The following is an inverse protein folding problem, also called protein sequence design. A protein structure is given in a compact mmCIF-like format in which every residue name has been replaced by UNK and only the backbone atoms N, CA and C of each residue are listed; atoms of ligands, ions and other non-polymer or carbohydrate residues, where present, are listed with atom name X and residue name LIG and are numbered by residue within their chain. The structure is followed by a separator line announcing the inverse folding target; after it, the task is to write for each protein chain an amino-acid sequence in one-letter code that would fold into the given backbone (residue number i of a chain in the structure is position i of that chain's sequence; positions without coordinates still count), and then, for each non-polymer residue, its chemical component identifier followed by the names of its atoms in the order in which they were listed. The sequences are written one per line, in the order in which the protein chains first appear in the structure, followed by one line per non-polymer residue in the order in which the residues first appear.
data_IF_663469029124
#
_entry.id   IF_663469029124
#
_cell.length_a   1.000
_cell.length_b   1.000
_cell.length_c   1.000
_cell.angle_alpha   90.00
_cell.angle_beta   90.00
_cell.angle_gamma   90.00
#
_symmetry.space_group_name_H-M   'P 1'
#
loop_
_entity.id
_entity.type
_entity.pdbx_description
1 polymer ?
#
# COMPACT_ATOMS: atom_id res chain seq x y z
N UNK A 1 45.39 4.98 -5.34
CA UNK A 1 44.17 4.46 -5.28
C UNK A 1 43.70 3.64 -4.35
N UNK A 2 42.69 4.43 -3.70
CA UNK A 2 41.86 3.76 -2.26
C UNK A 2 41.43 2.40 -2.62
N UNK A 3 41.33 1.52 -1.67
CA UNK A 3 40.90 0.46 -1.99
C UNK A 3 39.43 0.65 -1.15
N UNK A 4 38.40 0.35 -1.58
CA UNK A 4 36.70 0.60 -1.17
C UNK A 4 36.80 -0.77 -0.46
N UNK A 5 36.57 -1.25 1.05
CA UNK A 5 36.14 -2.26 1.78
C UNK A 5 34.41 -2.26 1.38
N UNK A 6 34.17 -4.09 0.93
CA UNK A 6 33.14 -4.01 0.98
C UNK A 6 32.17 -3.86 2.03
N UNK A 7 31.14 -2.97 2.38
CA UNK A 7 29.97 -3.15 3.33
C UNK A 7 29.53 -4.59 3.42
N UNK A 8 29.98 -5.46 4.25
CA UNK A 8 29.34 -6.24 4.68
C UNK A 8 27.78 -6.04 5.61
N UNK A 9 26.56 -5.90 4.88
CA UNK A 9 25.48 -6.29 5.69
C UNK A 9 24.88 -7.46 5.87
N UNK A 10 24.59 -7.68 7.41
CA UNK A 10 24.09 -8.54 7.88
C UNK A 10 22.71 -8.97 7.37
N UNK A 11 22.79 -9.94 5.90
CA UNK A 11 21.78 -10.29 5.41
C UNK A 11 21.28 -11.52 5.85
N UNK A 12 21.82 -12.48 7.08
CA UNK A 12 22.14 -13.46 7.66
C UNK A 12 21.09 -13.66 8.41
N UNK A 13 19.71 -12.47 9.06
CA UNK A 13 19.19 -12.53 10.14
C UNK A 13 17.69 -12.94 9.71
N UNK A 14 17.53 -12.60 8.91
CA UNK A 14 16.12 -13.14 8.14
C UNK A 14 15.32 -14.83 7.86
N UNK A 15 16.70 -15.56 7.49
CA UNK A 15 16.34 -16.88 7.46
C UNK A 15 16.59 -17.51 8.33
N UNK A 16 15.79 -18.39 9.15
CA UNK A 16 15.30 -19.94 10.08
C UNK A 16 14.83 -19.31 11.17
N UNK A 17 13.59 -19.05 11.89
CA UNK A 17 13.33 -20.06 13.35
C UNK A 17 12.20 -20.82 12.77
N UNK A 18 11.97 -21.88 12.48
CA UNK A 18 10.97 -23.12 11.97
C UNK A 18 11.49 -23.25 13.70
N UNK A 19 10.94 -23.41 14.95
CA UNK A 19 10.53 -23.62 16.42
C UNK A 19 9.59 -23.42 16.34
N UNK A 20 9.46 -24.76 16.67
CA UNK A 20 8.51 -25.58 17.91
C UNK A 20 7.14 -24.58 18.68
N UNK A 21 6.25 -25.24 18.37
CA UNK A 21 4.53 -24.88 18.75
C UNK A 21 5.01 -25.37 20.69
N UNK A 22 5.25 -24.35 21.22
CA UNK A 22 4.80 -24.52 23.12
C UNK A 22 5.13 -22.65 23.51
N UNK A 23 4.52 -22.24 24.10
CA UNK A 23 4.75 -21.17 24.98
C UNK A 23 4.74 -19.74 24.62
N UNK A 24 3.15 -19.72 24.35
CA UNK A 24 2.77 -17.95 23.61
C UNK A 24 2.48 -16.54 24.71
N UNK A 25 3.62 -16.65 25.71
CA UNK A 25 3.11 -15.64 26.15
C UNK A 25 4.42 -14.44 27.11
N UNK A 26 5.30 -14.84 26.32
CA UNK A 26 6.58 -14.30 26.25
C UNK A 26 7.36 -13.18 25.18
N UNK A 27 5.93 -13.31 24.02
CA UNK A 27 6.72 -12.78 22.65
C UNK A 27 6.50 -11.00 22.57
N UNK A 28 5.72 -10.67 23.19
CA UNK A 28 5.30 -9.03 22.35
C UNK A 28 5.96 -8.25 22.63
N UNK A 29 6.94 -7.79 23.57
CA UNK A 29 8.15 -6.12 23.82
C UNK A 29 9.21 -6.97 23.09
N UNK A 30 9.65 -7.98 22.77
CA UNK A 30 11.28 -8.23 21.72
C UNK A 30 10.37 -8.11 20.22
N UNK A 31 9.47 -8.38 19.72
CA UNK A 31 8.87 -7.94 18.71
C UNK A 31 8.73 -6.72 18.18
N UNK A 32 8.22 -6.06 18.99
CA UNK A 32 8.14 -4.63 19.49
C UNK A 32 9.18 -3.61 18.62
N UNK A 33 10.41 -4.23 19.97
CA UNK A 33 11.82 -3.43 19.32
C UNK A 33 12.38 -3.91 18.04
N UNK A 34 12.23 -5.15 17.81
CA UNK A 34 13.01 -5.56 16.42
C UNK A 34 12.16 -5.03 14.97
N UNK A 35 11.05 -4.59 15.17
CA UNK A 35 9.64 -3.86 14.12
C UNK A 35 9.92 -2.23 14.04
N UNK A 36 10.18 -1.69 15.16
CA UNK A 36 11.07 -0.36 15.30
C UNK A 36 12.22 -0.15 14.66
N UNK A 37 13.63 -1.24 14.75
CA UNK A 37 14.42 -1.11 14.46
C UNK A 37 13.93 -1.41 12.98
N UNK A 38 13.45 -2.12 12.88
CA UNK A 38 13.32 -1.98 10.97
C UNK A 38 13.43 -1.13 10.76
N UNK A 39 12.09 0.50 10.51
CA UNK A 39 11.60 1.27 10.45
C UNK A 39 12.59 2.23 10.73
N UNK A 40 13.22 2.12 11.83
CA UNK A 40 14.30 3.05 12.28
C UNK A 40 15.87 3.14 11.27
N UNK A 41 16.14 1.91 10.89
CA UNK A 41 17.23 1.17 10.20
C UNK A 41 16.61 1.85 8.58
N UNK A 42 15.61 1.54 8.22
CA UNK A 42 15.82 2.09 6.71
C UNK A 42 15.10 3.50 6.85
N UNK A 43 14.99 4.39 8.15
CA UNK A 43 14.86 5.65 7.75
C UNK A 43 16.39 6.43 8.03
N UNK A 44 17.12 5.35 8.02
CA UNK A 44 18.69 6.25 7.82
C UNK A 44 19.07 5.95 6.19
N UNK A 45 18.67 5.04 5.36
CA UNK A 45 18.55 4.67 3.94
C UNK A 45 17.85 5.90 3.30
N UNK A 46 16.92 7.06 3.83
CA UNK A 46 17.06 8.03 3.12
C UNK A 46 17.35 8.93 2.64
N UNK A 47 18.40 8.68 1.81
CA UNK A 47 19.28 9.62 1.29
C UNK A 47 19.37 9.46 -0.13
N UNK A 48 19.99 10.61 -1.04
CA UNK A 48 20.11 10.59 -2.20
C UNK A 48 20.77 9.31 -2.94
N UNK A 49 21.82 8.73 -2.59
CA UNK A 49 22.02 7.59 -3.09
C UNK A 49 21.42 6.29 -2.54
N UNK A 50 20.85 6.17 -1.89
CA UNK A 50 20.38 5.03 -1.59
C UNK A 50 18.76 5.13 -1.07
N UNK A 51 17.67 6.34 -1.62
CA UNK A 51 16.49 6.05 -1.97
C UNK A 51 16.09 4.77 -3.10
N UNK A 52 16.81 4.87 -3.76
CA UNK A 52 16.34 3.99 -5.15
C UNK A 52 16.47 2.64 -3.96
N UNK A 53 17.31 1.88 -3.52
CA UNK A 53 17.49 0.88 -2.92
C UNK A 53 15.85 0.57 -1.60
N UNK A 54 15.90 1.86 -0.94
CA UNK A 54 14.79 2.30 -0.10
C UNK A 54 13.36 1.96 -0.66
N UNK A 55 12.86 2.44 -1.66
CA UNK A 55 11.74 2.65 -2.48
C UNK A 55 11.10 0.82 -2.64
N UNK A 56 12.36 -0.13 -2.78
CA UNK A 56 12.65 -1.72 -3.34
C UNK A 56 12.28 -2.26 -1.89
N UNK A 57 12.65 -1.55 -0.98
CA UNK A 57 12.80 -2.23 0.26
C UNK A 57 11.38 -2.43 1.20
N UNK A 58 11.16 -0.65 0.70
CA UNK A 58 9.89 -0.35 1.42
C UNK A 58 8.40 -1.57 0.73
N UNK A 59 8.31 -1.35 -0.40
CA UNK A 59 7.47 -2.21 -1.35
C UNK A 59 7.78 -3.76 -0.89
N UNK A 60 8.90 -4.21 -0.74
CA UNK A 60 8.99 -5.43 0.12
C UNK A 60 8.57 -5.91 1.01
N UNK A 61 9.07 -5.17 2.27
CA UNK A 61 8.35 -4.96 3.73
C UNK A 61 7.06 -4.74 4.31
N UNK A 62 6.56 -4.12 3.09
CA UNK A 62 5.45 -3.41 3.30
C UNK A 62 4.40 -5.30 2.48
N UNK A 63 4.87 -5.66 1.60
CA UNK A 63 4.19 -6.99 1.08
C UNK A 63 4.06 -8.04 1.98
N UNK A 64 5.69 -8.36 2.54
CA UNK A 64 5.39 -9.32 3.56
C UNK A 64 4.74 -9.08 4.73
N UNK A 65 4.45 -8.04 5.21
CA UNK A 65 3.78 -7.76 6.34
C UNK A 65 2.64 -7.85 6.23
N UNK A 66 1.88 -7.48 5.28
CA UNK A 66 0.60 -7.66 4.12
C UNK A 66 -0.13 -8.81 4.34
N UNK A 67 1.18 -9.90 3.63
CA UNK A 67 0.76 -11.26 3.47
C UNK A 67 0.82 -11.86 5.10
N UNK A 68 1.51 -11.62 5.62
CA UNK A 68 1.63 -11.94 7.25
C UNK A 68 0.65 -11.90 8.24
N UNK A 69 -0.09 -11.02 7.91
CA UNK A 69 -1.62 -10.50 8.75
C UNK A 69 -2.62 -11.53 9.19
N UNK A 70 -2.92 -12.54 7.78
CA UNK A 70 -3.86 -13.61 8.30
C UNK A 70 -3.14 -14.48 9.21
N UNK A 71 -2.01 -14.66 9.65
CA UNK A 71 -1.56 -15.23 10.63
C UNK A 71 -1.20 -14.79 12.50
N UNK A 72 -1.50 -13.31 12.12
CA UNK A 72 -0.68 -12.47 13.50
C UNK A 72 -2.13 -11.80 13.92
N UNK A 73 -2.57 -11.60 15.16
CA UNK A 73 -3.47 -10.79 16.08
C UNK A 73 -2.63 -9.31 16.22
N UNK A 74 -3.29 -8.11 14.93
CA UNK A 74 -2.87 -6.83 15.12
C UNK A 74 -4.21 -6.06 16.18
N UNK A 75 -4.64 -6.72 17.24
CA UNK A 75 -5.54 -6.02 18.23
C UNK A 75 -5.63 -4.46 18.43
N UNK A 76 -4.53 -4.63 18.94
CA UNK A 76 -3.37 -3.19 19.13
C UNK A 76 -2.88 -2.23 18.03
N UNK A 77 -3.62 -3.32 16.57
CA UNK A 77 -3.07 -1.77 15.79
C UNK A 77 -1.46 -1.64 15.43
N UNK A 78 -0.88 -2.59 16.19
CA UNK A 78 0.83 -1.63 16.02
C UNK A 78 1.20 -2.10 14.33
N UNK A 79 1.09 -3.04 13.83
CA UNK A 79 1.70 -3.49 12.88
C UNK A 79 1.21 -2.72 11.77
N UNK A 80 -0.16 -2.31 12.04
CA UNK A 80 -0.58 -0.88 10.92
C UNK A 80 0.04 0.48 11.20
N UNK A 81 0.16 0.51 12.02
CA UNK A 81 1.58 1.84 12.48
C UNK A 81 2.49 1.46 11.48
N UNK A 82 2.94 0.68 11.55
CA UNK A 82 4.36 0.14 10.89
C UNK A 82 4.35 0.13 9.33
N UNK A 83 3.52 0.03 8.97
CA UNK A 83 2.68 -0.46 7.56
C UNK A 83 3.07 1.27 6.87
N UNK A 84 1.75 1.48 8.00
CA UNK A 84 1.78 3.15 7.40
C UNK A 84 3.15 4.10 8.08
N UNK A 85 3.96 3.91 8.13
CA UNK A 85 5.43 4.84 8.35
C UNK A 85 6.24 4.07 7.14
N UNK A 86 6.16 2.87 6.98
CA UNK A 86 6.76 2.50 5.77
C UNK A 86 6.68 3.10 4.51
N UNK A 87 5.05 3.22 4.07
CA UNK A 87 4.25 3.72 3.48
C UNK A 87 5.06 5.23 3.21
N UNK A 88 4.96 6.10 4.12
CA UNK A 88 5.89 7.84 4.49
C UNK A 88 6.85 7.38 4.07
N UNK A 89 7.37 6.50 4.23
CA UNK A 89 9.15 6.46 4.15
C UNK A 89 9.40 6.41 2.57
N UNK A 90 8.25 5.44 1.54
CA UNK A 90 8.08 5.13 0.03
C UNK A 90 7.83 6.27 -0.64
N UNK A 91 6.83 7.07 -0.12
CA UNK A 91 6.63 8.24 -0.50
C UNK A 91 7.85 9.20 -0.75
N UNK A 92 8.68 9.44 0.15
CA UNK A 92 10.02 10.24 0.99
C UNK A 92 11.05 9.55 -0.06
N UNK A 93 11.14 8.16 -0.05
CA UNK A 93 11.89 7.65 -1.36
C UNK A 93 11.66 7.92 -2.63
N UNK A 94 10.61 7.66 -3.63
CA UNK A 94 9.93 8.07 -4.71
C UNK A 94 10.63 9.53 -5.08
N UNK A 95 10.16 10.46 -4.23
CA UNK A 95 10.48 12.11 -4.23
C UNK A 95 11.94 12.19 -4.79
N UNK A 96 13.10 11.61 -3.63
CA UNK A 96 14.42 11.59 -4.00
C UNK A 96 14.58 10.68 -5.08
N UNK A 97 14.50 9.87 -5.40
CA UNK A 97 14.90 8.51 -6.35
C UNK A 97 14.56 9.18 -7.92
N UNK A 98 13.29 9.64 -7.49
CA UNK A 98 12.82 10.27 -8.79
C UNK A 98 12.12 8.48 -10.02
N UNK A 99 11.78 7.29 -9.32
CA UNK A 99 11.73 6.67 -10.03
C UNK A 99 10.89 6.62 -11.56
N UNK A 100 10.89 6.11 -12.71
CA UNK A 100 10.23 6.30 -13.83
C UNK A 100 8.90 6.51 -13.26
N UNK A 101 7.73 7.64 -13.95
CA UNK A 101 6.35 7.60 -13.28
C UNK A 101 5.72 6.77 -13.74
N UNK A 102 5.83 5.75 -15.22
CA UNK A 102 4.74 5.42 -15.77
C UNK A 102 5.01 3.44 -15.06
N UNK A 103 6.28 3.52 -14.87
CA UNK A 103 6.57 2.01 -14.04
C UNK A 103 6.28 2.32 -12.52
N UNK A 104 6.20 3.55 -11.94
CA UNK A 104 5.81 3.40 -10.50
C UNK A 104 4.23 3.74 -10.43
N UNK A 105 3.65 4.23 -11.78
CA UNK A 105 1.64 4.02 -11.40
C UNK A 105 1.54 2.82 -11.56
N UNK A 106 2.13 1.95 -12.39
CA UNK A 106 1.55 0.56 -12.15
C UNK A 106 2.22 -0.49 -11.42
N UNK A 107 3.09 0.14 -10.51
CA UNK A 107 3.27 -0.61 -8.89
C UNK A 107 2.56 -0.21 -8.09
N UNK A 108 2.21 0.95 -7.70
CA UNK A 108 1.26 1.50 -7.15
C UNK A 108 0.18 1.06 -7.07
N UNK A 109 -0.33 0.81 -8.34
CA UNK A 109 -1.74 0.94 -8.91
C UNK A 109 -1.96 -1.10 -8.20
N UNK A 110 -0.64 -1.76 -8.87
CA UNK A 110 -0.28 -3.52 -8.40
C UNK A 110 -0.95 -3.31 -6.80
N UNK A 111 -0.39 -2.66 -6.17
CA UNK A 111 0.08 -3.02 -4.83
C UNK A 111 -1.83 -2.28 -4.01
N UNK A 112 -2.30 -1.38 -4.64
CA UNK A 112 -3.89 -0.91 -4.18
C UNK A 112 -4.73 -2.17 -4.32
N UNK A 113 -4.67 -2.89 -5.80
CA UNK A 113 -5.54 -4.07 -6.22
C UNK A 113 -5.26 -5.37 -5.49
N UNK A 114 -4.28 -5.22 -5.06
CA UNK A 114 -3.80 -6.81 -4.68
C UNK A 114 -3.18 -7.01 -2.96
N UNK A 115 -2.84 -6.15 -2.45
CA UNK A 115 -2.36 -6.18 -0.74
C UNK A 115 -3.86 -6.57 -0.28
N UNK A 116 -3.56 -7.73 0.42
CA UNK A 116 -4.88 -8.44 1.01
C UNK A 116 -5.74 -7.14 1.87
N UNK A 117 -4.91 -6.48 2.71
CA UNK A 117 -5.61 -5.76 3.87
C UNK A 117 -5.49 -4.13 3.40
N UNK A 118 -4.91 -3.63 2.66
CA UNK A 118 -4.74 -2.19 1.99
C UNK A 118 -4.23 -1.30 3.02
N UNK A 119 -3.57 -1.63 4.27
CA UNK A 119 -2.88 -0.96 5.57
C UNK A 119 -2.42 0.60 4.94
N UNK A 120 -1.29 0.48 3.61
CA UNK A 120 -0.67 1.58 3.10
C UNK A 120 -1.80 1.97 1.92
N UNK A 121 -1.44 3.55 2.00
CA UNK A 121 -2.54 3.66 0.95
C UNK A 121 -1.24 4.34 -0.02
N UNK A 122 -1.22 3.90 -1.48
CA UNK A 122 -1.01 4.05 -2.41
C UNK A 122 -1.20 4.89 -3.83
N UNK A 123 -2.16 5.31 -3.06
CA UNK A 123 -3.29 6.17 -4.11
C UNK A 123 -2.50 7.95 -4.86
N UNK A 124 -3.35 8.12 -5.78
CA UNK A 124 -2.56 8.82 -6.70
C UNK A 124 -2.60 10.02 -6.46
N UNK A 125 -3.75 10.61 -5.67
CA UNK A 125 -3.53 11.67 -5.07
C UNK A 125 -2.40 12.49 -4.00
N UNK A 126 -2.60 11.03 -3.23
CA UNK A 126 -0.74 11.51 -2.31
C UNK A 126 0.32 11.01 -2.94
N UNK A 127 0.73 10.01 -4.28
CA UNK A 127 1.85 9.90 -5.03
C UNK A 127 1.72 10.80 -6.04
N UNK A 128 0.93 11.79 -6.04
CA UNK A 128 0.60 12.69 -7.24
C UNK A 128 2.14 13.43 -7.98
N UNK A 129 3.11 13.97 -7.08
CA UNK A 129 4.39 14.54 -6.81
C UNK A 129 5.25 13.61 -8.17
N UNK A 130 5.40 12.04 -6.85
CA UNK A 130 6.02 11.59 -7.75
C UNK A 130 5.59 11.27 -9.23
N UNK A 131 4.72 11.01 -9.50
CA UNK A 131 3.87 10.36 -10.39
C UNK A 131 3.86 11.32 -11.56
N UNK A 132 3.97 12.76 -11.24
CA UNK A 132 3.87 13.91 -12.36
C UNK A 132 2.89 13.12 -12.80
N UNK A 133 2.88 14.31 -14.01
CA UNK A 133 1.43 14.08 -15.09
C UNK A 133 1.42 12.81 -16.12
N UNK A 134 2.69 11.92 -16.50
CA UNK A 134 2.65 10.92 -16.98
C UNK A 134 2.14 9.51 -15.94
N UNK A 135 2.60 9.77 -14.65
CA UNK A 135 2.33 8.32 -14.08
C UNK A 135 1.08 8.81 -13.75
N UNK A 136 0.26 9.95 -13.43
CA UNK A 136 -0.92 9.97 -13.43
C UNK A 136 -1.69 10.14 -14.34
N UNK A 137 -1.31 10.10 -15.46
CA UNK A 137 -2.25 9.76 -16.43
C UNK A 137 -2.12 8.21 -16.70
N UNK A 138 -0.97 7.52 -16.58
CA UNK A 138 -0.97 5.81 -16.41
C UNK A 138 -1.91 5.25 -15.83
N UNK A 139 -1.60 5.42 -14.40
CA UNK A 139 -2.42 5.53 -13.26
C UNK A 139 -4.15 5.50 -13.48
N UNK A 140 -4.56 6.74 -13.91
CA UNK A 140 -6.32 6.50 -14.35
C UNK A 140 -6.76 5.70 -15.61
N UNK A 141 -5.80 5.10 -16.74
CA UNK A 141 -5.91 4.10 -17.15
C UNK A 141 -6.00 3.00 -16.76
N UNK A 142 -4.91 2.84 -16.25
CA UNK A 142 -5.42 1.35 -15.61
C UNK A 142 -6.76 1.54 -14.35
N UNK A 143 -6.85 2.18 -13.59
CA UNK A 143 -7.98 2.02 -13.01
C UNK A 143 -9.51 1.77 -13.78
N UNK A 144 -9.21 2.92 -14.99
CA UNK A 144 -10.44 3.35 -16.03
C UNK A 144 -10.81 1.67 -16.74
N UNK A 145 -9.30 1.25 -17.13
CA UNK A 145 -9.65 -0.50 -17.74
C UNK A 145 -9.96 -1.58 -16.77
N UNK A 146 -9.58 -1.25 -16.02
CA UNK A 146 -10.49 -2.60 -14.69
C UNK A 146 -11.74 -1.72 -14.46
N UNK A 147 -12.05 -0.47 -14.76
CA UNK A 147 -13.68 0.09 -13.84
C UNK A 147 -14.65 -0.57 -15.11
N UNK A 148 -14.03 -0.68 -16.04
CA UNK A 148 -15.32 -1.16 -17.20
C UNK A 148 -15.64 -2.52 -17.49
N UNK A 149 -14.92 -3.25 -16.79
CA UNK A 149 -15.21 -4.94 -16.34
C UNK A 149 -16.04 -4.82 -15.55
N UNK A 150 -16.14 -3.73 -13.72
CA UNK A 150 -17.09 -3.70 -12.64
C UNK A 150 -18.57 -3.28 -13.43
N UNK A 151 -19.12 -4.30 -13.31
CA UNK A 151 -20.67 -4.65 -13.52
C UNK A 151 -21.32 -3.94 -12.19
N UNK A 152 -22.65 -2.87 -12.76
CA UNK A 152 -23.71 -2.87 -11.68
C UNK A 152 -24.10 -4.00 -10.71
N UNK A 153 -24.80 -3.97 -9.62
CA UNK A 153 -24.98 -4.72 -8.73
C UNK A 153 -26.38 -3.94 -7.74
N UNK A 154 -27.04 -5.16 -7.34
CA UNK A 154 -28.43 -4.64 -6.41
C UNK A 154 -28.63 -6.27 -5.62
N UNK A 155 -27.76 -6.40 -5.66
CA UNK A 155 -27.78 -7.89 -4.90
C UNK A 155 -26.49 -8.50 -3.89
N UNK A 156 -26.76 -8.52 -2.55
CA UNK A 156 -25.77 -9.07 -1.64
C UNK A 156 -24.50 -10.28 -2.12
N UNK A 157 -23.97 -10.55 -2.70
CA UNK A 157 -23.32 -11.18 -3.15
C UNK A 157 -22.24 -11.76 -2.01
N UNK A 158 -21.99 -11.12 -1.33
CA UNK A 158 -20.72 -11.36 -0.18
C UNK A 158 -19.58 -10.16 -0.76
N UNK A 159 -18.48 -10.52 -0.26
CA UNK A 159 -17.69 -9.45 -0.36
C UNK A 159 -16.46 -9.59 -1.59
N UNK A 160 -15.88 -8.92 -2.10
CA UNK A 160 -15.62 -9.11 -3.41
C UNK A 160 -14.73 -8.05 -3.10
N UNK A 161 -12.89 -8.30 -2.89
CA UNK A 161 -11.80 -7.28 -2.73
C UNK A 161 -11.47 -6.70 -4.11
N UNK A 162 -11.52 -7.45 -5.09
CA UNK A 162 -11.17 -6.90 -6.29
C UNK A 162 -12.01 -5.48 -6.57
N UNK A 163 -13.74 -5.96 -6.68
CA UNK A 163 -14.28 -4.83 -7.06
C UNK A 163 -14.11 -3.69 -5.80
N UNK A 164 -13.90 -4.02 -4.39
CA UNK A 164 -13.50 -2.90 -3.89
C UNK A 164 -12.75 -1.89 -3.73
N UNK A 165 -11.33 -2.65 -4.10
CA UNK A 165 -10.36 -1.74 -4.40
C UNK A 165 -10.25 -0.82 -5.78
N UNK A 166 -11.30 -1.52 -7.10
CA UNK A 166 -11.25 -0.39 -7.87
C UNK A 166 -12.23 0.36 -7.88
N UNK A 167 -13.35 0.45 -7.04
CA UNK A 167 -14.53 1.31 -6.60
C UNK A 167 -13.93 2.03 -5.70
N UNK A 168 -13.28 1.90 -5.18
CA UNK A 168 -12.50 3.01 -3.97
C UNK A 168 -11.12 3.72 -4.75
N UNK A 169 -10.59 3.32 -5.58
CA UNK A 169 -9.50 3.63 -6.45
C UNK A 169 -10.57 5.09 -7.80
N UNK A 170 -11.46 4.70 -8.20
CA UNK A 170 -12.56 5.01 -8.86
C UNK A 170 -12.94 6.70 -7.59
N UNK A 171 -13.67 6.29 -6.31
CA UNK A 171 -14.09 7.26 -5.71
C UNK A 171 -12.93 8.01 -5.53
N UNK A 172 -11.60 7.70 -5.05
CA UNK A 172 -10.75 8.48 -4.83
C UNK A 172 -10.07 9.87 -5.98
N UNK A 173 -10.11 9.11 -7.68
CA UNK A 173 -10.17 9.76 -8.51
C UNK A 173 -11.27 10.79 -8.68
N UNK A 174 -12.43 10.44 -8.42
CA UNK A 174 -13.60 11.59 -8.72
C UNK A 174 -13.40 12.46 -7.93
N UNK A 175 -13.06 12.18 -6.54
CA UNK A 175 -13.08 13.34 -5.36
C UNK A 175 -11.68 14.27 -5.54
N UNK A 176 -10.57 13.56 -6.07
CA UNK A 176 -9.45 14.34 -5.96
C UNK A 176 -10.18 15.57 -7.25
N UNK A 177 -10.61 15.59 -7.85
CA UNK A 177 -11.25 16.26 -9.62
C UNK A 177 -12.29 16.82 -9.02
N UNK A 178 -13.09 16.70 -8.09
CA UNK A 178 -14.04 17.46 -7.46
C UNK A 178 -15.38 16.99 -8.50
N UNK A 179 -15.35 16.07 -9.04
CA UNK A 179 -16.32 15.60 -10.12
C UNK A 179 -17.66 14.65 -9.02
N UNK A 180 -17.95 15.38 -8.75
CA UNK A 180 -19.59 14.90 -7.91
C UNK A 180 -20.11 14.07 -8.49
N UNK A 181 -20.46 14.18 -10.11
CA UNK A 181 -21.61 13.75 -10.89
C UNK A 181 -20.83 12.39 -11.05
N UNK A 182 -19.85 12.28 -10.93
CA UNK A 182 -19.05 10.96 -11.42
C UNK A 182 -18.59 10.12 -10.08
N UNK A 183 -18.92 11.09 -9.06
CA UNK A 183 -18.89 10.01 -7.82
C UNK A 183 -19.46 9.37 -7.65
N UNK A 184 -21.57 10.15 -7.94
CA UNK A 184 -22.24 9.67 -7.52
C UNK A 184 -22.56 8.48 -8.37
N UNK A 185 -22.35 8.60 -9.92
CA UNK A 185 -22.30 7.49 -10.74
C UNK A 185 -21.37 5.86 -10.34
N UNK A 186 -20.12 6.05 -10.18
CA UNK A 186 -19.68 5.18 -9.06
C UNK A 186 -19.98 4.54 -8.24
N UNK A 187 -20.80 5.29 -6.86
CA UNK A 187 -21.45 4.68 -5.73
C UNK A 187 -22.36 4.06 -6.66
N UNK A 188 -23.42 4.33 -7.24
CA UNK A 188 -24.77 3.89 -8.10
C UNK A 188 -24.33 2.62 -8.74
N UNK A 189 -23.33 2.41 -9.43
CA UNK A 189 -22.81 0.95 -9.71
C UNK A 189 -22.87 0.04 -8.38
N UNK A 190 -22.87 -0.05 -7.15
CA UNK A 190 -23.17 -1.02 -6.11
C UNK A 190 -24.20 -0.71 -5.29
N UNK A 191 -25.49 -0.77 -5.51
CA UNK A 191 -26.88 -0.61 -4.82
C UNK A 191 -27.24 -1.88 -3.65
N UNK A 192 -26.35 -3.03 -3.66
CA UNK A 192 -26.44 -3.90 -3.13
C UNK A 192 -26.92 -3.82 -1.57
N UNK A 193 -27.03 -3.20 -0.71
CA UNK A 193 -27.64 -2.66 0.75
C UNK A 193 -27.88 -0.93 0.50
N UNK A 194 -28.86 -0.89 1.83
CA UNK A 194 -29.57 0.58 2.27
C UNK A 194 -28.39 1.32 2.77
N UNK A 195 -26.78 0.99 3.09
CA UNK A 195 -26.48 1.68 3.53
C UNK A 195 -25.49 1.97 2.31
N UNK A 196 -25.43 1.58 1.11
CA UNK A 196 -25.08 2.03 0.02
C UNK A 196 -25.49 3.41 -0.98
N UNK A 197 -26.65 3.25 -0.27
CA UNK A 197 -27.87 4.68 -1.14
C UNK A 197 -27.83 5.58 0.34
N UNK A 198 -27.46 5.76 1.39
CA UNK A 198 -27.09 6.55 2.63
C UNK A 198 -26.08 7.10 1.60
N UNK A 199 -24.55 6.55 1.49
CA UNK A 199 -23.53 7.16 0.93
C UNK A 199 -23.33 8.01 -0.41
N UNK A 200 -24.56 7.38 -0.85
CA UNK A 200 -24.92 8.56 -1.76
C UNK A 200 -25.76 9.91 -1.44
N UNK A 201 -26.07 9.70 -0.77
CA UNK A 201 -27.08 10.82 -0.04
C UNK A 201 -26.69 11.67 0.65
N UNK A 202 -25.55 11.26 1.43
CA UNK A 202 -24.39 12.35 2.05
C UNK A 202 -23.13 13.22 1.20
N UNK A 203 -23.12 13.11 -0.22
CA UNK A 203 -22.31 13.62 -1.20
C UNK A 203 -23.47 14.77 -1.56
#
# INVERSE_FOLDING_TARGET
MPQIAPVRAPLTAISASTASRSGWHGSTNMDRHHRRLIADSLSELLQPDSAAMLVGLAEHAIEKIENAMEQVDDSNGEIGGIVYRLGELHLKACALAKPDPVALAERLFRFETTLPFGLCSFDAATYRAPLGKKGLQRYCELAEAEWRKIKPRTDDKGYDAHRSAITRIMERLAEACGDVDELVAIKAKDLSSGYRYLGIAEI
#
